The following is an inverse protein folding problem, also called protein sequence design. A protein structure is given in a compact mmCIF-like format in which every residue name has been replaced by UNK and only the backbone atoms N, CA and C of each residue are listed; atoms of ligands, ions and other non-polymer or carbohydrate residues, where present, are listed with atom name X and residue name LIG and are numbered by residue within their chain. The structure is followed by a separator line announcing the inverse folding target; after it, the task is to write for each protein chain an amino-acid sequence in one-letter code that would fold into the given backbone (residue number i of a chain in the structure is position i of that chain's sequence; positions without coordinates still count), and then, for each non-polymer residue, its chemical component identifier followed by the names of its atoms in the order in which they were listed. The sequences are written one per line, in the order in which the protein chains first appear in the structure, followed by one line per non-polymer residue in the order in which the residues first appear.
data_IF_260003686047
#
_entry.id   IF_260003686047
#
_cell.length_a   1.000
_cell.length_b   1.000
_cell.length_c   1.000
_cell.angle_alpha   90.00
_cell.angle_beta   90.00
_cell.angle_gamma   90.00
#
_symmetry.space_group_name_H-M   'P 1'
#
loop_
_entity.id
_entity.type
_entity.pdbx_description
1 polymer ?
#
# COMPACT_ATOMS: atom_id res chain seq x y z
N UNK A 1 18.69 -30.84 -18.14
CA UNK A 1 17.56 -30.33 -17.52
C UNK A 1 16.47 -29.99 -18.46
N UNK A 2 15.51 -30.78 -18.60
CA UNK A 2 14.23 -30.02 -19.65
C UNK A 2 14.00 -28.75 -19.35
N UNK A 3 13.53 -27.51 -20.50
CA UNK A 3 12.94 -26.39 -20.22
C UNK A 3 11.71 -26.72 -19.20
N UNK A 4 10.68 -27.61 -18.92
CA UNK A 4 9.97 -27.73 -18.61
C UNK A 4 9.85 -27.80 -16.86
N UNK A 5 11.09 -28.54 -16.04
CA UNK A 5 11.49 -28.93 -14.89
C UNK A 5 11.95 -26.96 -14.47
N UNK A 6 12.72 -26.63 -15.07
CA UNK A 6 13.03 -25.10 -15.17
C UNK A 6 11.96 -24.06 -15.14
N UNK A 7 10.70 -24.63 -15.73
CA UNK A 7 9.42 -23.42 -15.53
C UNK A 7 8.69 -23.90 -14.32
N UNK A 8 8.73 -25.10 -13.89
CA UNK A 8 8.00 -25.39 -12.44
C UNK A 8 8.84 -24.93 -11.39
N UNK A 9 9.76 -25.12 -11.32
CA UNK A 9 10.91 -24.42 -10.41
C UNK A 9 11.06 -23.21 -10.09
N UNK A 10 10.86 -22.18 -11.49
CA UNK A 10 10.28 -21.09 -11.50
C UNK A 10 9.07 -20.47 -10.89
N UNK A 11 8.15 -21.10 -11.10
CA UNK A 11 6.67 -21.05 -10.71
C UNK A 11 6.64 -21.18 -9.19
N UNK A 12 7.41 -22.17 -8.87
CA UNK A 12 7.49 -22.31 -7.27
C UNK A 12 8.64 -21.28 -6.53
N UNK A 13 9.76 -21.22 -7.18
CA UNK A 13 10.57 -19.73 -6.88
C UNK A 13 9.76 -18.60 -6.49
N UNK A 14 8.76 -17.83 -7.10
CA UNK A 14 7.83 -17.21 -7.51
C UNK A 14 6.98 -16.71 -6.21
N UNK A 15 6.47 -18.37 -5.86
CA UNK A 15 5.86 -18.39 -4.38
C UNK A 15 6.32 -17.94 -3.18
N UNK A 16 7.84 -17.83 -3.13
CA UNK A 16 8.62 -17.85 -2.23
C UNK A 16 7.98 -16.07 -1.88
N UNK A 17 7.22 -15.64 -1.22
CA UNK A 17 6.31 -14.17 -1.15
C UNK A 17 6.93 -13.81 -0.17
N UNK A 18 6.09 -12.66 0.84
CA UNK A 18 6.25 -12.13 2.11
C UNK A 18 6.14 -12.92 3.11
N UNK A 19 5.28 -13.69 3.09
CA UNK A 19 4.63 -14.82 4.93
C UNK A 19 6.01 -15.83 4.35
N UNK A 20 6.33 -16.55 3.36
CA UNK A 20 7.25 -17.78 3.52
C UNK A 20 8.84 -16.86 3.79
N UNK A 21 9.16 -16.25 3.39
CA UNK A 21 10.58 -15.18 4.40
C UNK A 21 10.29 -15.06 5.23
N UNK A 22 8.93 -14.54 5.90
CA UNK A 22 9.10 -14.15 7.77
C UNK A 22 9.25 -15.72 7.94
N UNK A 23 8.46 -16.51 7.57
CA UNK A 23 8.94 -17.87 8.36
C UNK A 23 10.00 -18.31 8.49
N UNK A 24 11.15 -18.25 6.85
CA UNK A 24 12.16 -18.72 7.13
C UNK A 24 13.11 -17.89 7.87
N UNK A 25 13.06 -16.49 7.71
CA UNK A 25 13.75 -15.93 8.74
C UNK A 25 13.47 -15.83 10.12
N UNK A 26 12.45 -16.31 10.48
CA UNK A 26 11.81 -16.83 12.22
C UNK A 26 12.36 -18.16 12.55
N UNK A 27 12.12 -19.27 11.64
CA UNK A 27 12.85 -20.27 11.85
C UNK A 27 14.56 -20.18 11.66
N UNK A 28 15.09 -19.52 11.24
CA UNK A 28 16.34 -19.07 10.78
C UNK A 28 16.95 -18.43 12.20
N UNK A 29 16.22 -17.67 12.87
CA UNK A 29 16.42 -16.72 13.75
C UNK A 29 16.45 -17.97 15.06
N UNK A 30 14.82 -18.57 15.19
CA UNK A 30 15.12 -19.63 16.08
C UNK A 30 16.46 -20.84 16.33
N UNK A 31 16.49 -21.25 15.40
CA UNK A 31 17.96 -22.18 15.17
C UNK A 31 18.86 -21.77 15.83
N UNK A 32 19.19 -20.24 14.92
CA UNK A 32 20.45 -19.88 15.33
C UNK A 32 20.81 -19.60 16.88
N UNK A 33 19.45 -19.12 17.17
CA UNK A 33 19.87 -18.59 18.94
C UNK A 33 19.88 -19.71 19.87
N UNK A 34 19.85 -21.47 19.35
CA UNK A 34 19.66 -22.60 19.86
C UNK A 34 21.26 -22.88 19.65
N UNK A 35 21.80 -22.05 19.22
CA UNK A 35 23.65 -22.29 18.43
C UNK A 35 24.04 -23.21 17.58
N UNK A 36 22.30 -23.33 16.24
CA UNK A 36 22.49 -24.04 15.54
C UNK A 36 23.46 -23.85 14.13
N UNK A 37 24.21 -24.39 13.73
CA UNK A 37 25.38 -23.61 12.90
C UNK A 37 24.81 -23.56 11.40
N UNK A 38 24.80 -21.92 10.69
CA UNK A 38 23.33 -21.91 9.63
C UNK A 38 23.33 -22.41 8.52
N UNK A 39 24.74 -23.44 8.83
CA UNK A 39 24.68 -24.86 6.91
C UNK A 39 23.53 -25.39 7.55
N UNK A 40 23.58 -26.03 9.02
CA UNK A 40 22.60 -26.67 8.88
C UNK A 40 21.31 -26.26 9.38
N UNK A 41 21.32 -24.89 9.88
CA UNK A 41 20.04 -24.20 10.12
C UNK A 41 19.45 -24.57 8.53
N UNK A 42 19.75 -24.10 7.27
CA UNK A 42 19.58 -24.37 6.50
C UNK A 42 18.68 -25.49 5.71
N UNK A 43 19.79 -26.39 6.07
CA UNK A 43 19.57 -28.02 5.75
C UNK A 43 18.03 -28.62 6.24
N UNK A 44 18.32 -28.17 7.76
CA UNK A 44 17.05 -28.51 8.66
C UNK A 44 15.56 -28.05 8.55
N UNK A 45 15.83 -26.46 8.13
CA UNK A 45 14.69 -25.81 7.60
C UNK A 45 14.01 -26.36 5.86
N UNK A 46 14.80 -27.06 4.97
CA UNK A 46 15.20 -27.30 3.39
C UNK A 46 13.64 -28.33 3.91
N UNK A 47 14.21 -29.44 4.91
CA UNK A 47 14.56 -30.82 5.35
C UNK A 47 12.80 -30.75 5.84
N UNK A 48 12.09 -29.51 7.02
CA UNK A 48 11.23 -29.64 7.58
C UNK A 48 9.75 -29.02 6.50
N UNK A 49 10.00 -28.24 5.95
CA UNK A 49 9.61 -27.45 4.74
C UNK A 49 8.92 -28.52 3.57
N UNK A 50 9.95 -29.39 3.38
CA UNK A 50 9.81 -30.40 2.21
C UNK A 50 9.31 -31.71 2.49
N UNK A 51 8.44 -31.93 4.22
CA UNK A 51 8.47 -33.35 4.58
C UNK A 51 8.79 -34.37 4.50
N UNK A 52 10.69 -33.90 4.80
CA UNK A 52 11.56 -34.91 4.63
C UNK A 52 11.72 -35.42 3.04
N UNK A 53 11.44 -34.44 2.34
CA UNK A 53 11.24 -34.58 0.89
C UNK A 53 10.33 -35.16 -0.09
N UNK A 54 9.42 -35.22 0.63
CA UNK A 54 7.73 -35.34 0.13
C UNK A 54 7.25 -34.37 -0.78
N UNK A 55 7.22 -33.17 -0.68
CA UNK A 55 7.32 -31.57 -1.19
C UNK A 55 8.44 -30.44 -1.46
N UNK A 56 9.48 -31.19 -2.17
CA UNK A 56 10.80 -30.66 -2.09
C UNK A 56 10.54 -29.60 -3.34
N UNK A 57 9.53 -29.41 -3.65
CA UNK A 57 8.90 -27.93 -4.78
C UNK A 57 8.13 -26.93 -3.57
N UNK A 58 8.39 -27.00 -2.30
CA UNK A 58 7.93 -26.29 -0.84
C UNK A 58 8.65 -24.80 -1.35
N UNK A 59 8.10 -23.85 -1.30
CA UNK A 59 8.96 -22.47 -1.41
C UNK A 59 9.90 -22.30 -0.81
N UNK A 60 9.85 -22.32 0.49
CA UNK A 60 10.83 -22.30 1.70
C UNK A 60 12.20 -23.45 1.57
N UNK A 61 11.60 -24.78 1.17
CA UNK A 61 12.66 -26.15 0.84
C UNK A 61 13.57 -25.49 -0.26
N UNK A 62 13.20 -24.94 -1.57
CA UNK A 62 13.65 -24.33 -1.86
C UNK A 62 14.42 -23.48 -2.32
N UNK A 63 13.87 -22.60 -1.55
CA UNK A 63 15.23 -21.57 -0.97
C UNK A 63 15.90 -21.50 -0.48
N UNK A 64 15.93 -22.49 1.02
CA UNK A 64 16.91 -22.83 1.91
C UNK A 64 17.89 -23.98 1.42
N UNK A 65 17.11 -24.85 0.15
CA UNK A 65 18.60 -25.56 0.04
C UNK A 65 18.84 -24.92 -1.08
N UNK A 66 18.42 -24.09 -1.92
CA UNK A 66 19.21 -22.91 -3.00
C UNK A 66 20.27 -22.29 -2.20
N UNK A 67 19.97 -21.96 -0.89
CA UNK A 67 20.86 -20.52 -0.60
C UNK A 67 22.07 -21.81 0.29
N UNK A 68 22.01 -23.01 1.25
CA UNK A 68 22.41 -23.85 1.54
C UNK A 68 23.32 -23.90 0.49
N UNK A 69 23.39 -24.46 -0.40
CA UNK A 69 24.24 -24.89 -1.98
C UNK A 69 24.94 -23.90 -2.17
N UNK A 70 24.42 -22.80 -2.45
CA UNK A 70 25.22 -21.66 -2.55
C UNK A 70 26.29 -21.08 -1.98
N UNK A 71 25.60 -21.19 -0.32
CA UNK A 71 27.15 -21.12 0.89
C UNK A 71 27.69 -22.31 1.47
N UNK A 72 27.69 -23.37 0.80
CA UNK A 72 28.18 -24.99 1.18
C UNK A 72 29.06 -24.74 -0.13
N UNK A 73 29.02 -23.85 -1.29
CA UNK A 73 29.82 -23.74 -2.39
C UNK A 73 30.74 -22.20 -1.98
N UNK A 74 31.14 -22.08 -1.22
CA UNK A 74 32.43 -20.75 -0.43
C UNK A 74 31.26 -19.62 -0.61
N UNK A 75 30.21 -19.09 -1.23
CA UNK A 75 29.47 -17.90 -1.10
C UNK A 75 28.84 -17.58 0.44
N UNK A 76 29.30 -16.25 0.51
CA UNK A 76 28.92 -15.38 1.77
C UNK A 76 27.04 -15.55 1.68
N UNK A 77 26.45 -15.67 2.95
CA UNK A 77 24.96 -15.65 2.90
C UNK A 77 24.13 -15.11 2.00
N UNK A 78 24.72 -13.29 2.34
CA UNK A 78 24.71 -11.77 1.76
C UNK A 78 24.33 -12.90 0.15
N UNK A 79 25.33 -13.25 -0.53
CA UNK A 79 25.50 -13.19 -2.17
C UNK A 79 24.47 -14.69 -2.34
N UNK A 80 24.57 -15.39 -1.61
CA UNK A 80 23.40 -16.49 -1.55
C UNK A 80 22.24 -16.27 -1.78
N UNK A 81 21.62 -15.50 -0.69
CA UNK A 81 20.42 -14.54 -1.12
C UNK A 81 19.77 -13.97 -1.97
N UNK A 82 20.73 -13.14 -3.01
CA UNK A 82 20.35 -11.68 -3.31
C UNK A 82 19.58 -12.22 -4.74
N UNK A 83 19.09 -13.76 -5.06
CA UNK A 83 18.29 -14.12 -6.09
C UNK A 83 17.11 -14.73 -5.82
N UNK A 84 16.95 -14.45 -4.28
CA UNK A 84 15.68 -14.76 -3.20
C UNK A 84 15.02 -13.90 -2.57
N UNK A 85 15.79 -12.77 -2.24
CA UNK A 85 15.04 -11.79 -1.53
C UNK A 85 15.34 -10.37 -2.13
N UNK A 86 14.42 -9.46 -1.74
CA UNK A 86 14.56 -8.18 -2.64
C UNK A 86 15.31 -7.62 -1.96
N UNK A 87 15.85 -6.32 -2.18
CA UNK A 87 17.06 -5.17 -2.53
C UNK A 87 17.23 -4.87 -0.49
N UNK A 88 16.39 -4.37 0.04
CA UNK A 88 15.79 -4.31 1.35
C UNK A 88 16.54 -5.52 2.23
N UNK A 89 15.65 -6.63 2.30
CA UNK A 89 16.19 -7.81 3.00
C UNK A 89 17.48 -7.87 2.76
N UNK A 90 17.82 -7.98 1.42
CA UNK A 90 19.34 -8.42 1.32
C UNK A 90 20.73 -7.58 2.38
N UNK A 91 20.10 -5.94 1.96
CA UNK A 91 21.03 -5.07 2.32
C UNK A 91 21.37 -5.54 4.25
N UNK A 92 20.00 -5.65 4.63
CA UNK A 92 19.93 -5.87 5.98
C UNK A 92 20.63 -6.98 6.35
N UNK A 93 20.21 -8.49 5.52
CA UNK A 93 21.49 -9.50 5.89
C UNK A 93 22.65 -9.49 5.75
N UNK A 94 22.81 -8.62 4.92
CA UNK A 94 24.55 -8.43 4.63
C UNK A 94 25.28 -7.55 5.49
N UNK A 95 24.37 -6.70 5.71
CA UNK A 95 25.32 -5.92 7.02
C UNK A 95 25.09 -6.79 8.64
N UNK A 96 24.47 -7.89 8.74
CA UNK A 96 24.02 -8.74 9.62
C UNK A 96 24.97 -9.94 10.09
N UNK A 97 25.34 -10.48 8.59
CA UNK A 97 26.41 -10.99 8.09
C UNK A 97 28.04 -10.60 8.62
N UNK A 98 28.12 -9.22 7.77
CA UNK A 98 29.68 -8.36 8.30
C UNK A 98 30.05 -8.28 10.06
N UNK A 99 28.40 -7.75 10.42
CA UNK A 99 28.50 -7.81 11.96
C UNK A 99 28.57 -9.11 12.77
N UNK A 100 28.21 -10.05 12.63
CA UNK A 100 28.03 -11.01 12.88
C UNK A 100 27.22 -11.32 13.68
N UNK A 101 26.00 -10.55 13.08
CA UNK A 101 24.62 -10.49 14.03
C UNK A 101 23.80 -11.26 13.30
N UNK A 102 23.64 -12.23 12.80
CA UNK A 102 22.38 -12.62 11.81
C UNK A 102 20.67 -12.80 12.37
N UNK A 103 21.24 -13.13 13.77
CA UNK A 103 19.84 -13.31 14.67
C UNK A 103 19.25 -11.86 14.23
N UNK A 104 19.76 -10.55 14.77
CA UNK A 104 18.50 -9.41 14.68
C UNK A 104 19.13 -8.84 13.46
N UNK A 105 19.24 -9.09 12.22
CA UNK A 105 19.20 -8.83 11.01
C UNK A 105 17.53 -10.07 10.51
N UNK A 106 17.74 -11.18 10.84
CA UNK A 106 16.39 -11.80 10.27
C UNK A 106 15.21 -11.10 10.74
N UNK A 107 15.42 -11.10 12.42
CA UNK A 107 14.24 -9.94 13.01
C UNK A 107 14.14 -8.73 12.07
N UNK A 108 14.80 -8.24 12.13
CA UNK A 108 14.53 -6.52 11.17
C UNK A 108 13.60 -7.03 9.82
N UNK A 109 14.29 -7.71 9.03
CA UNK A 109 13.87 -8.46 7.86
C UNK A 109 12.62 -8.78 8.06
N UNK A 110 11.74 -9.43 9.37
CA UNK A 110 10.53 -9.68 9.37
C UNK A 110 9.89 -8.79 9.62
N UNK A 111 10.36 -7.60 10.70
CA UNK A 111 9.64 -5.99 10.88
C UNK A 111 9.45 -5.20 9.46
N UNK A 112 10.66 -5.37 8.65
CA UNK A 112 10.38 -4.60 7.08
C UNK A 112 8.86 -5.44 6.38
N UNK A 113 8.89 -6.79 6.10
CA UNK A 113 8.02 -7.30 5.65
C UNK A 113 6.40 -7.44 6.02
N UNK A 114 6.45 -7.39 7.61
CA UNK A 114 5.16 -7.18 8.37
C UNK A 114 4.65 -5.76 8.32
N UNK A 115 5.46 -4.75 8.19
CA UNK A 115 4.95 -3.27 7.98
C UNK A 115 4.93 -3.16 6.59
N UNK A 116 5.33 -3.82 5.99
CA UNK A 116 4.98 -3.67 3.98
C UNK A 116 3.32 -4.42 3.95
N UNK A 117 3.42 -5.07 4.69
CA UNK A 117 1.93 -5.90 4.52
C UNK A 117 0.71 -5.43 5.08
N UNK A 118 1.13 -4.75 6.52
CA UNK A 118 0.28 -3.96 7.08
C UNK A 118 0.08 -3.04 5.99
N UNK A 119 0.85 -1.68 5.62
CA UNK A 119 0.52 -0.67 5.01
C UNK A 119 -0.66 -1.67 3.30
N UNK A 120 0.03 -3.15 2.91
CA UNK A 120 -0.97 -3.40 2.08
C UNK A 120 -2.66 -3.73 2.21
N UNK A 121 -2.53 -4.58 3.70
CA UNK A 121 -3.93 -5.27 4.27
C UNK A 121 -4.81 -3.72 4.51
N UNK A 122 -4.06 -2.90 5.21
CA UNK A 122 -4.95 -1.71 5.21
C UNK A 122 -5.90 -0.93 4.33
N UNK A 123 -4.78 -0.72 3.19
CA UNK A 123 -5.74 -0.37 1.46
C UNK A 123 -6.71 -0.88 1.17
N UNK A 124 -6.79 -2.30 0.61
CA UNK A 124 -7.18 -3.30 0.69
C UNK A 124 -7.99 -2.87 1.35
N UNK A 125 -8.48 -3.40 2.42
CA UNK A 125 -9.40 -3.49 3.60
C UNK A 125 -10.39 -2.08 3.48
N UNK A 126 -9.37 -1.04 3.73
CA UNK A 126 -10.53 0.44 3.59
C UNK A 126 -10.44 0.94 2.28
N UNK A 127 -10.24 0.51 1.29
CA UNK A 127 -11.10 0.54 0.00
C UNK A 127 -12.46 -0.15 -0.30
N UNK A 128 -12.30 -1.34 0.11
CA UNK A 128 -13.25 -2.18 -0.19
C UNK A 128 -14.77 -1.88 0.01
N UNK A 129 -15.10 -0.91 1.29
CA UNK A 129 -16.30 -0.01 1.44
C UNK A 129 -16.88 0.93 1.17
N UNK A 130 -15.48 1.93 0.61
CA UNK A 130 -16.69 2.72 0.20
C UNK A 130 -16.73 2.12 -1.84
N UNK A 131 -16.10 1.46 -1.85
CA UNK A 131 -16.32 0.54 -3.49
C UNK A 131 -17.85 -0.20 -3.03
N UNK A 132 -17.96 -0.65 -2.32
CA UNK A 132 -19.71 -1.09 -2.03
C UNK A 132 -21.02 -0.06 -1.83
N UNK A 133 -20.34 1.23 -1.18
CA UNK A 133 -21.50 2.01 -0.92
C UNK A 133 -21.20 3.09 -2.45
N UNK A 134 -20.48 3.08 -2.89
CA UNK A 134 -20.55 3.73 -4.61
C UNK A 134 -21.08 2.94 -5.48
N UNK A 135 -21.10 2.17 -5.61
CA UNK A 135 -21.66 1.13 -6.49
C UNK A 135 -23.11 0.63 -5.73
N UNK A 136 -23.56 0.51 -4.41
CA UNK A 136 -25.17 0.91 -4.15
C UNK A 136 -25.75 2.33 -4.47
N UNK A 137 -24.83 3.10 -4.29
CA UNK A 137 -25.39 4.50 -4.94
C UNK A 137 -25.75 4.59 -6.49
N UNK A 138 -24.86 3.93 -6.92
CA UNK A 138 -24.73 3.89 -8.83
C UNK A 138 -25.81 3.02 -8.93
N UNK A 139 -26.19 1.87 -8.30
CA UNK A 139 -27.11 1.15 -8.53
C UNK A 139 -28.76 1.67 -7.82
N UNK A 140 -29.15 2.35 -7.21
CA UNK A 140 -30.11 2.87 -6.94
C UNK A 140 -30.55 4.39 -7.47
N UNK A 141 -29.68 5.04 -7.87
CA UNK A 141 -30.18 6.05 -9.35
C UNK A 141 -30.05 5.81 -10.14
N UNK A 142 -29.72 4.10 -10.68
CA UNK A 142 -30.13 3.45 -11.97
C UNK A 142 -31.45 2.99 -11.52
N UNK A 143 -32.20 2.50 -10.38
CA UNK A 143 -33.34 1.77 -10.54
C UNK A 143 -34.43 3.30 -10.23
N UNK A 144 -33.78 4.29 -9.85
CA UNK A 144 -34.77 5.80 -10.04
C UNK A 144 -34.96 6.38 -11.31
N UNK A 145 -33.39 6.17 -12.24
CA UNK A 145 -33.74 6.04 -13.92
C UNK A 145 -34.81 5.38 -14.25
N UNK A 146 -34.73 4.42 -14.05
CA UNK A 146 -35.35 3.44 -14.82
C UNK A 146 -36.58 2.52 -14.55
N UNK A 147 -37.03 2.39 -13.55
CA UNK A 147 -38.34 2.21 -12.69
C UNK A 147 -39.10 3.03 -12.11
N UNK A 148 -38.92 4.04 -11.09
CA UNK A 148 -38.88 4.82 -10.14
C UNK A 148 -39.68 6.20 -11.17
N UNK A 149 -38.75 7.06 -11.76
CA UNK A 149 -39.52 8.45 -12.76
C UNK A 149 -40.08 7.57 -13.63
N UNK A 150 -39.77 6.28 -14.71
CA UNK A 150 -40.97 5.87 -15.46
C UNK A 150 -42.64 5.72 -14.87
N UNK A 151 -42.34 4.94 -13.38
CA UNK A 151 -43.80 4.46 -13.32
C UNK A 151 -44.77 5.95 -12.91
N UNK A 152 -43.83 6.74 -12.09
CA UNK A 152 -43.96 8.24 -12.14
C UNK A 152 -44.84 8.87 -13.27
N UNK A 153 -43.98 8.97 -14.30
CA UNK A 153 -44.16 9.89 -15.96
C UNK A 153 -45.99 8.95 -16.26
N UNK A 154 -45.87 7.53 -16.08
CA UNK A 154 -47.56 6.45 -16.34
C UNK A 154 -48.60 7.48 -15.77
N UNK A 155 -48.59 8.18 -14.27
CA UNK A 155 -49.83 8.27 -13.53
C UNK A 155 -49.69 9.87 -14.10
N UNK A 156 -48.58 11.02 -13.94
CA UNK A 156 -48.70 12.23 -13.95
C UNK A 156 -47.98 12.87 -15.07
N UNK A 157 -47.99 13.50 -16.03
CA UNK A 157 -47.31 14.14 -16.67
C UNK A 157 -46.05 15.07 -16.43
N UNK A 158 -44.53 14.52 -16.63
CA UNK A 158 -43.55 15.22 -16.43
C UNK A 158 -43.51 16.48 -16.61
N UNK A 159 -44.08 17.16 -17.38
CA UNK A 159 -43.87 18.75 -17.73
C UNK A 159 -44.40 19.47 -16.59
N UNK A 160 -45.65 18.65 -15.32
CA UNK A 160 -46.04 19.70 -14.89
C UNK A 160 -45.53 19.78 -13.22
N UNK A 161 -44.09 18.69 -13.41
CA UNK A 161 -43.88 18.49 -11.84
C UNK A 161 -43.02 19.78 -11.32
N UNK A 162 -43.21 20.00 -10.15
CA UNK A 162 -42.34 20.94 -9.38
C UNK A 162 -41.92 20.31 -8.11
N UNK A 163 -40.77 20.96 -7.65
CA UNK A 163 -40.15 20.47 -6.50
C UNK A 163 -39.25 18.73 -6.38
N UNK A 164 -39.85 18.04 -5.56
CA UNK A 164 -39.00 16.66 -5.50
C UNK A 164 -38.93 15.79 -6.74
N UNK A 165 -40.40 16.05 -7.15
CA UNK A 165 -40.37 15.02 -8.44
C UNK A 165 -39.30 15.66 -10.30
N UNK A 166 -39.38 17.21 -10.15
CA UNK A 166 -38.39 17.81 -10.20
C UNK A 166 -37.29 17.40 -10.84
N UNK A 167 -36.59 17.51 -9.55
CA UNK A 167 -35.08 16.92 -9.28
C UNK A 167 -34.99 15.35 -9.36
N UNK A 168 -36.07 14.14 -9.34
CA UNK A 168 -36.06 12.88 -9.74
C UNK A 168 -35.84 12.95 -10.71
N UNK A 169 -36.65 13.81 -11.46
CA UNK A 169 -36.96 13.76 -13.20
C UNK A 169 -35.42 14.25 -14.02
N UNK A 170 -34.96 15.00 -13.06
CA UNK A 170 -33.38 15.98 -13.60
C UNK A 170 -32.34 14.63 -13.50
N UNK A 171 -32.37 14.15 -12.35
CA UNK A 171 -31.60 13.06 -11.95
C UNK A 171 -31.47 11.74 -13.16
N UNK A 172 -32.95 11.41 -13.24
CA UNK A 172 -33.38 10.29 -13.94
C UNK A 172 -32.62 10.66 -16.16
N UNK A 173 -32.86 11.78 -16.34
CA UNK A 173 -32.39 12.47 -17.30
C UNK A 173 -31.20 12.47 -17.55
N UNK A 174 -30.27 12.68 -16.40
CA UNK A 174 -28.72 12.70 -16.43
C UNK A 174 -28.17 11.21 -16.50
N UNK A 175 -28.86 10.47 -15.65
CA UNK A 175 -28.60 8.79 -15.21
C UNK A 175 -28.73 8.16 -16.49
N UNK A 176 -29.96 8.35 -17.16
CA UNK A 176 -30.24 7.45 -18.51
C UNK A 176 -29.48 8.43 -19.43
N UNK A 177 -29.25 9.52 -19.77
CA UNK A 177 -28.38 10.10 -20.76
C UNK A 177 -26.59 9.83 -20.47
N UNK A 178 -26.25 10.25 -19.51
CA UNK A 178 -24.90 10.21 -19.35
C UNK A 178 -24.15 9.05 -18.06
N UNK A 179 -25.32 8.61 -17.28
CA UNK A 179 -24.84 7.54 -16.59
C UNK A 179 -23.93 6.28 -16.54
N UNK A 180 -23.70 5.65 -18.31
CA UNK A 180 -22.88 4.97 -18.36
C UNK A 180 -21.33 5.55 -18.38
N UNK A 181 -21.52 6.82 -19.26
CA UNK A 181 -20.06 7.55 -19.75
C UNK A 181 -20.05 8.25 -18.42
N UNK A 182 -20.45 8.44 -17.78
CA UNK A 182 -19.85 8.80 -16.22
C UNK A 182 -19.15 7.96 -15.21
N UNK A 183 -19.95 7.14 -15.33
CA UNK A 183 -19.06 5.68 -14.24
C UNK A 183 -17.29 5.22 -14.90
N UNK A 184 -18.26 5.45 -16.39
CA UNK A 184 -16.96 5.00 -17.04
C UNK A 184 -15.46 5.81 -17.04
N UNK A 185 -16.09 7.59 -17.03
CA UNK A 185 -15.45 8.39 -16.89
C UNK A 185 -14.31 8.30 -15.59
N UNK A 186 -15.47 7.95 -14.33
CA UNK A 186 -15.19 8.23 -13.07
C UNK A 186 -14.18 7.06 -13.04
N UNK A 187 -14.61 5.89 -13.10
CA UNK A 187 -13.06 4.44 -13.29
C UNK A 187 -12.13 5.10 -13.99
N UNK A 188 -12.14 5.62 -15.32
CA UNK A 188 -10.73 5.80 -15.67
C UNK A 188 -10.21 6.84 -14.85
N UNK A 189 -10.73 7.76 -14.39
CA UNK A 189 -9.75 8.85 -13.61
C UNK A 189 -9.20 8.21 -12.39
N UNK A 190 -9.90 7.51 -11.73
CA UNK A 190 -9.45 6.43 -10.63
C UNK A 190 -8.88 5.72 -10.91
N UNK A 191 -8.59 4.68 -11.91
CA UNK A 191 -7.82 3.87 -12.07
C UNK A 191 -6.59 4.54 -12.72
N UNK A 192 -6.37 5.67 -13.95
CA UNK A 192 -5.18 6.23 -14.24
C UNK A 192 -4.61 7.26 -12.78
N UNK A 193 -5.43 7.64 -11.42
CA UNK A 193 -4.85 8.15 -10.73
C UNK A 193 -3.82 7.29 -10.11
N UNK A 194 -4.43 5.87 -9.69
CA UNK A 194 -3.49 4.85 -9.34
C UNK A 194 -2.19 4.42 -9.88
N UNK A 195 -2.23 4.06 -11.19
CA UNK A 195 -1.49 3.92 -12.11
C UNK A 195 -0.50 4.62 -12.31
N UNK A 196 -1.16 6.12 -12.12
CA UNK A 196 0.18 6.94 -12.07
C UNK A 196 1.03 7.26 -10.99
N UNK A 197 0.67 6.99 -9.90
CA UNK A 197 1.09 7.32 -8.33
C UNK A 197 2.81 6.99 -8.61
N UNK A 198 3.16 5.90 -8.96
CA UNK A 198 4.63 5.49 -9.13
C UNK A 198 5.61 6.35 -10.05
N UNK A 199 4.83 6.67 -11.25
CA UNK A 199 5.31 7.09 -12.33
C UNK A 199 5.40 8.65 -12.61
N UNK A 200 4.05 9.34 -12.43
CA UNK A 200 4.03 11.12 -12.20
C UNK A 200 5.40 11.28 -11.01
N UNK A 201 6.04 12.12 -11.56
CA UNK A 201 7.15 12.84 -11.17
C UNK A 201 6.93 14.72 -11.29
N UNK A 202 7.98 15.76 -10.71
CA UNK A 202 8.01 17.03 -10.87
C UNK A 202 7.20 17.83 -10.17
N UNK A 203 7.22 19.31 -10.51
CA UNK A 203 7.13 20.36 -9.35
C UNK A 203 5.53 20.46 -9.74
N UNK A 204 4.51 19.69 -10.43
CA UNK A 204 3.25 19.32 -10.47
C UNK A 204 2.57 18.58 -9.41
N UNK A 205 3.56 17.66 -9.37
CA UNK A 205 3.53 16.51 -8.44
C UNK A 205 2.84 16.79 -7.09
N UNK A 206 3.92 17.54 -6.48
CA UNK A 206 4.71 18.11 -5.62
C UNK A 206 3.41 19.15 -4.82
N UNK A 207 2.55 19.83 -5.71
CA UNK A 207 1.43 20.30 -4.98
C UNK A 207 0.31 19.49 -5.19
N UNK A 208 0.21 18.45 -5.73
CA UNK A 208 -1.22 17.20 -5.56
C UNK A 208 -0.86 16.10 -4.52
N UNK A 209 0.39 16.67 -3.92
CA UNK A 209 0.30 15.59 -2.90
C UNK A 209 -0.01 16.05 -1.22
N UNK A 210 -0.84 17.70 -1.53
CA UNK A 210 -1.46 17.69 -0.60
C UNK A 210 -3.17 17.25 -0.52
N UNK A 211 -3.59 15.98 -2.14
CA UNK A 211 -4.90 15.93 -2.10
C UNK A 211 -4.59 14.11 -1.76
N UNK A 212 -5.84 13.32 -0.84
CA UNK A 212 -5.89 11.60 -1.90
C UNK A 212 -5.85 11.86 -3.60
N UNK A 213 -5.28 10.81 -4.01
CA UNK A 213 -4.64 9.42 -3.21
C UNK A 213 -3.09 9.74 -2.86
N UNK A 214 -2.74 11.37 -3.31
CA UNK A 214 -1.25 11.67 -3.99
C UNK A 214 -0.71 11.39 -2.09
N UNK A 215 -1.27 12.53 -1.16
CA UNK A 215 -0.94 12.37 -0.15
C UNK A 215 -0.59 10.94 0.66
N UNK A 216 -1.71 10.38 0.26
CA UNK A 216 -2.15 9.00 1.25
C UNK A 216 -0.43 8.51 0.89
N UNK A 217 -0.53 8.12 -0.84
CA UNK A 217 0.58 7.50 -1.12
C UNK A 217 1.78 7.87 -0.74
N UNK A 218 2.31 9.16 -0.74
CA UNK A 218 3.41 9.53 -0.05
C UNK A 218 3.72 9.26 1.50
N UNK A 219 2.68 9.50 2.30
CA UNK A 219 2.53 8.93 3.84
C UNK A 219 3.18 7.55 4.18
N UNK A 220 2.49 6.86 3.19
CA UNK A 220 3.00 5.46 2.92
C UNK A 220 3.93 4.63 2.84
N UNK A 221 5.12 5.35 1.40
CA UNK A 221 5.99 5.64 1.27
C UNK A 221 6.94 6.08 2.03
N UNK A 222 6.64 7.11 2.64
CA UNK A 222 7.68 7.67 3.60
C UNK A 222 7.59 7.16 4.99
N UNK A 223 6.72 6.56 5.24
CA UNK A 223 6.89 5.53 6.34
C UNK A 223 7.62 4.27 6.38
N UNK A 224 7.94 3.23 5.21
CA UNK A 224 8.26 2.60 4.71
C UNK A 224 9.78 2.98 4.47
N UNK A 225 9.94 4.06 3.75
CA UNK A 225 11.11 4.59 3.90
C UNK A 225 11.91 5.24 5.64
N UNK A 226 11.02 5.81 5.98
CA UNK A 226 11.88 5.73 7.30
C UNK A 226 12.17 4.36 8.49
N UNK A 227 11.08 3.84 8.15
CA UNK A 227 11.65 1.96 8.73
C UNK A 227 12.93 1.43 8.47
N UNK A 228 12.73 1.39 7.02
CA UNK A 228 13.82 0.57 6.16
C UNK A 228 15.08 1.57 6.49
N UNK A 229 15.51 2.94 6.56
CA UNK A 229 16.46 3.67 7.25
C UNK A 229 16.82 3.37 8.32
N UNK A 230 15.54 3.42 9.54
CA UNK A 230 15.76 3.18 11.10
C UNK A 230 16.16 1.84 10.45
N UNK A 231 16.28 0.97 10.66
CA UNK A 231 16.56 -0.73 10.16
C UNK A 231 18.03 -0.67 10.12
N UNK A 232 18.16 -0.53 8.90
CA UNK A 232 19.48 -0.28 8.06
C UNK A 232 20.76 0.73 8.88
N UNK A 233 20.80 1.76 9.62
CA UNK A 233 21.03 2.20 10.36
C UNK A 233 21.34 1.59 11.89
N UNK A 234 20.35 1.16 12.22
CA UNK A 234 20.63 0.19 13.38
C UNK A 234 21.32 -0.71 13.00
N UNK A 235 21.57 -1.52 11.64
CA UNK A 235 22.42 -2.59 11.41
C UNK A 235 23.44 -2.15 11.29
N UNK A 236 24.21 -0.57 11.54
CA UNK A 236 25.73 0.31 11.17
C UNK A 236 25.55 0.54 9.95
N UNK A 237 24.92 0.60 8.86
CA UNK A 237 24.98 0.75 7.47
C UNK A 237 24.69 1.86 7.14
N UNK A 238 25.92 2.81 6.38
CA UNK A 238 26.37 4.10 6.15
C UNK A 238 25.15 4.73 5.78
N UNK A 239 24.05 5.87 6.19
CA UNK A 239 22.96 6.47 5.42
C UNK A 239 23.30 6.59 3.76
N UNK A 240 24.52 6.86 3.15
CA UNK A 240 24.19 7.08 1.45
C UNK A 240 24.55 6.13 0.89
N UNK A 241 24.97 4.26 1.76
CA UNK A 241 24.66 2.98 1.04
C UNK A 241 23.03 2.89 1.64
N UNK A 242 22.84 3.57 2.37
CA UNK A 242 21.22 2.64 2.78
C UNK A 242 20.34 3.26 1.77
N UNK A 243 20.76 4.78 1.20
CA UNK A 243 19.80 5.50 -0.02
C UNK A 243 20.10 4.68 -1.58
N UNK A 244 21.37 4.26 -1.61
CA UNK A 244 21.51 3.75 -2.76
C UNK A 244 20.88 2.38 -2.68
N UNK A 245 20.49 1.73 -1.61
CA UNK A 245 19.70 0.54 -1.66
C UNK A 245 19.15 0.70 -1.65
N UNK A 246 18.42 1.66 -1.63
CA UNK A 246 16.53 1.69 -1.29
C UNK A 246 16.07 1.92 -2.91
N UNK A 247 17.34 3.05 -3.64
CA UNK A 247 16.94 3.55 -4.79
C UNK A 247 17.00 2.39 -5.86
N UNK A 248 17.98 1.13 -5.63
CA UNK A 248 17.69 0.43 -6.43
C UNK A 248 16.43 -0.81 -7.05
N UNK A 249 15.20 -0.62 -5.97
CA UNK A 249 14.21 -1.28 -5.59
C UNK A 249 13.36 0.07 -5.76
N UNK A 250 13.16 1.14 -5.88
CA UNK A 250 12.73 2.22 -5.89
C UNK A 250 11.94 2.66 -7.01
N UNK A 251 10.50 2.58 -7.08
CA UNK A 251 9.63 3.15 -8.61
C UNK A 251 10.25 4.56 -8.82
N UNK A 252 9.85 5.06 -10.18
CA UNK A 252 10.51 6.56 -10.33
C UNK A 252 9.97 7.74 -9.26
N UNK A 253 8.89 8.05 -9.18
CA UNK A 253 8.47 8.70 -7.97
C UNK A 253 9.51 8.57 -6.42
N UNK A 254 9.51 7.65 -6.23
CA UNK A 254 10.40 7.65 -4.59
C UNK A 254 11.68 7.64 -5.19
N UNK A 255 12.53 7.12 -6.45
CA UNK A 255 13.72 7.56 -6.65
C UNK A 255 14.24 8.68 -7.25
N UNK A 256 13.13 9.70 -7.68
CA UNK A 256 13.43 11.33 -7.79
C UNK A 256 13.72 11.85 -6.38
N UNK A 257 13.18 11.46 -5.12
CA UNK A 257 13.23 12.04 -4.15
C UNK A 257 14.60 10.97 -2.87
N UNK A 258 14.71 9.81 -3.15
CA UNK A 258 15.97 9.22 -2.74
C UNK A 258 17.47 9.97 -3.32
N UNK A 259 17.46 10.42 -5.18
CA UNK A 259 18.63 10.62 -5.92
C UNK A 259 18.47 12.17 -4.76
N UNK A 260 17.67 13.15 -4.69
CA UNK A 260 17.87 14.15 -4.33
C UNK A 260 18.52 14.19 -2.95
N UNK A 261 17.88 13.81 -2.10
CA UNK A 261 18.46 13.19 -0.71
C UNK A 261 20.06 12.58 -0.51
N UNK A 262 20.27 11.53 -2.14
CA UNK A 262 21.56 11.05 -2.07
C UNK A 262 22.61 12.15 -2.28
N UNK A 263 22.12 13.14 -2.98
CA UNK A 263 23.36 14.32 -3.82
C UNK A 263 23.43 15.03 -1.93
N UNK A 264 22.52 15.61 -1.35
CA UNK A 264 22.80 16.44 -0.55
C UNK A 264 23.67 15.76 0.82
N UNK A 265 23.60 14.45 1.51
CA UNK A 265 24.16 12.94 1.94
C UNK A 265 25.87 13.08 1.34
N UNK A 266 25.92 13.04 0.13
CA UNK A 266 26.96 13.16 -0.33
C UNK A 266 27.47 14.29 -1.17
N UNK A 267 27.18 15.23 -0.19
CA UNK A 267 28.25 16.73 0.20
C UNK A 267 28.37 17.21 1.36
N UNK A 268 28.31 15.65 2.04
CA UNK A 268 28.84 15.86 3.54
C UNK A 268 27.65 16.47 4.51
N UNK A 269 26.15 16.69 3.71
CA UNK A 269 25.27 17.47 4.49
C UNK A 269 24.57 16.00 5.90
N UNK A 270 23.96 16.20 6.55
CA UNK A 270 23.35 15.26 7.43
C UNK A 270 21.84 15.02 6.70
N UNK A 271 21.90 13.29 7.21
CA UNK A 271 20.95 12.83 6.82
C UNK A 271 19.50 13.74 6.93
N UNK A 272 19.33 14.34 8.05
CA UNK A 272 17.78 15.20 8.02
C UNK A 272 17.97 16.21 6.98
N UNK A 273 18.94 16.65 6.98
CA UNK A 273 19.38 18.52 6.37
C UNK A 273 19.17 17.72 4.67
N UNK A 274 19.87 16.72 4.52
CA UNK A 274 19.70 16.35 2.75
C UNK A 274 18.49 16.15 2.42
N UNK A 275 17.47 15.53 3.69
CA UNK A 275 16.20 15.35 3.04
C UNK A 275 15.35 16.73 2.82
N UNK A 276 15.63 17.93 3.98
CA UNK A 276 14.89 19.15 3.60
C UNK A 276 15.19 19.87 2.50
N UNK A 277 16.54 19.95 2.30
CA UNK A 277 17.23 20.53 0.94
C UNK A 277 17.03 19.75 -0.12
N UNK A 278 16.04 18.63 -0.24
CA UNK A 278 15.37 18.04 -1.19
C UNK A 278 14.22 18.43 -2.05
N UNK A 279 13.69 19.81 -1.34
CA UNK A 279 12.53 20.17 -1.46
C UNK A 279 11.15 19.52 -1.66
N UNK A 280 11.16 17.95 -1.54
CA UNK A 280 10.00 17.10 -1.91
C UNK A 280 9.18 17.15 -0.29
N UNK A 281 9.58 17.65 0.56
CA UNK A 281 8.81 17.44 2.06
C UNK A 281 8.62 16.03 2.17
N UNK A 282 9.62 15.34 1.81
CA UNK A 282 9.44 13.35 2.05
C UNK A 282 10.50 13.06 3.11
N UNK A 283 10.08 12.58 3.74
CA UNK A 283 9.13 11.59 4.25
C UNK A 283 7.65 12.63 4.71
N UNK A 284 7.51 13.21 5.76
CA UNK A 284 7.30 14.09 5.52
C UNK A 284 7.68 15.29 6.66
N UNK A 285 7.46 16.51 6.83
CA UNK A 285 7.73 17.37 7.31
C UNK A 285 8.19 17.55 8.61
N UNK A 286 7.33 16.89 9.74
CA UNK A 286 7.34 16.86 10.90
C UNK A 286 8.64 15.73 11.15
N UNK A 287 8.51 14.93 10.07
CA UNK A 287 9.85 13.51 10.10
C UNK A 287 10.72 13.65 10.29
N UNK A 288 11.50 15.00 8.78
CA UNK A 288 12.48 15.67 8.31
C UNK A 288 12.92 16.47 9.64
N UNK A 289 12.23 17.39 10.44
CA UNK A 289 12.31 17.59 11.37
C UNK A 289 12.99 16.93 12.78
N UNK A 290 12.52 15.85 13.03
CA UNK A 290 13.27 14.92 14.51
C UNK A 290 14.20 14.11 14.09
N UNK A 291 14.46 13.93 12.41
CA UNK A 291 15.54 13.35 11.88
C UNK A 291 16.53 14.28 12.10
N UNK A 292 16.76 15.53 11.72
CA UNK A 292 17.43 16.87 12.02
C UNK A 292 18.13 16.49 13.33
N UNK A 293 17.29 17.01 14.47
CA UNK A 293 17.49 17.30 15.47
C UNK A 293 18.05 15.80 16.69
N UNK A 294 17.68 14.84 15.40
CA UNK A 294 18.25 13.67 16.78
C UNK A 294 19.31 12.86 15.74
N UNK A 295 19.84 13.45 14.90
CA UNK A 295 21.01 12.98 13.76
C UNK A 295 22.48 13.58 14.67
N UNK A 296 22.13 13.98 15.74
CA UNK A 296 23.03 14.37 16.91
C UNK A 296 23.34 13.47 17.75
N UNK A 297 22.16 13.14 18.33
CA UNK A 297 22.40 12.27 19.51
C UNK A 297 22.62 10.83 19.05
N UNK A 298 23.59 10.15 20.39
CA UNK A 298 23.93 8.75 20.14
C UNK A 298 22.73 7.54 19.76
N UNK A 299 21.58 8.02 20.56
CA UNK A 299 20.61 7.03 20.20
C UNK A 299 19.50 7.24 18.83
N UNK A 300 20.15 7.82 18.11
CA UNK A 300 19.47 8.33 16.44
C UNK A 300 18.82 7.36 15.89
N UNK A 301 19.40 5.85 15.79
CA UNK A 301 18.92 4.87 15.12
C UNK A 301 17.40 4.49 16.14
N UNK A 302 17.23 4.00 17.10
CA UNK A 302 16.23 4.11 18.40
C UNK A 302 15.38 4.78 18.04
N UNK A 303 15.14 6.00 17.86
CA UNK A 303 14.57 6.96 17.81
C UNK A 303 13.68 7.24 16.29
N UNK A 304 14.79 7.30 15.62
CA UNK A 304 13.66 7.02 13.83
C UNK A 304 12.91 5.63 13.93
N UNK A 305 13.31 4.84 14.37
CA UNK A 305 12.63 3.08 14.64
C UNK A 305 11.40 3.62 15.56
N UNK A 306 11.46 4.32 16.58
CA UNK A 306 9.97 4.55 16.97
C UNK A 306 9.61 4.90 16.51
N UNK A 307 10.14 6.32 15.91
CA UNK A 307 9.14 7.51 15.06
C UNK A 307 8.90 7.32 13.95
N UNK A 308 9.18 6.20 13.11
CA UNK A 308 8.56 5.30 11.87
C UNK A 308 7.46 4.77 12.37
N UNK A 309 7.26 3.87 13.37
CA UNK A 309 6.46 2.98 13.98
C UNK A 309 5.50 3.76 13.92
N UNK A 310 5.45 4.87 14.87
CA UNK A 310 4.20 5.89 15.19
C UNK A 310 3.96 6.38 14.01
N UNK A 311 4.50 6.70 13.23
CA UNK A 311 4.07 7.55 12.12
C UNK A 311 3.23 6.46 10.66
N UNK A 312 3.84 5.27 10.64
CA UNK A 312 2.83 4.42 9.84
C UNK A 312 1.85 4.76 10.34
N UNK A 313 1.75 4.01 12.14
CA UNK A 313 -0.05 3.98 12.60
C UNK A 313 -0.41 5.58 12.37
N UNK A 314 0.39 6.65 12.32
CA UNK A 314 -0.78 7.73 11.96
C UNK A 314 -0.91 7.79 10.79
N UNK A 315 -0.39 7.65 9.90
CA UNK A 315 -0.44 7.53 8.46
C UNK A 315 -1.86 6.37 8.16
N UNK A 316 -1.81 5.65 8.87
CA UNK A 316 -2.69 4.01 8.64
C UNK A 316 -4.17 4.72 8.98
N UNK A 317 -4.46 5.26 10.13
CA UNK A 317 -5.22 6.05 11.07
C UNK A 317 -6.06 7.20 9.96
N UNK A 318 -5.02 8.14 9.39
CA UNK A 318 -5.84 9.15 8.21
C UNK A 318 -6.16 8.12 7.07
N UNK A 319 -5.80 7.11 6.68
CA UNK A 319 -6.40 6.39 5.60
C UNK A 319 -7.57 6.50 5.87
N UNK A 320 -7.71 5.48 7.46
CA UNK A 320 -9.02 5.05 7.71
C UNK A 320 -10.07 6.24 7.60
N UNK A 321 -9.42 7.45 8.17
CA UNK A 321 -10.59 8.34 8.33
C UNK A 321 -11.48 8.72 7.25
N UNK A 322 -10.64 9.36 6.07
CA UNK A 322 -11.12 9.40 4.84
C UNK A 322 -11.81 8.44 4.41
N UNK A 323 -11.39 7.41 3.96
CA UNK A 323 -12.31 6.64 3.93
C UNK A 323 -13.70 6.13 5.03
N UNK A 324 -13.75 7.10 5.61
CA UNK A 324 -15.17 6.52 6.75
C UNK A 324 -15.67 8.04 6.55
N UNK A 325 -14.72 8.84 6.45
CA UNK A 325 -15.52 10.27 6.17
C UNK A 325 -16.18 9.97 4.61
N UNK A 326 -16.00 9.70 3.85
CA UNK A 326 -15.85 9.70 2.38
C UNK A 326 -17.13 8.95 2.57
N UNK A 327 -17.25 7.52 3.30
CA UNK A 327 -18.53 6.71 3.43
C UNK A 327 -19.47 7.10 4.07
N UNK A 328 -19.38 7.92 5.02
CA UNK A 328 -20.04 8.65 6.19
C UNK A 328 -21.40 9.69 4.97
N UNK A 329 -20.15 10.77 4.05
CA UNK A 329 -21.09 11.53 3.54
C UNK A 329 -21.71 10.67 2.15
N UNK A 330 -21.32 9.55 1.73
CA UNK A 330 -22.28 8.72 0.61
C UNK A 330 -23.31 8.64 1.39
N UNK A 331 -23.14 7.81 2.60
CA UNK A 331 -24.52 7.19 2.95
C UNK A 331 -25.18 8.05 3.47
N UNK A 332 -25.35 9.60 3.83
CA UNK A 332 -26.00 10.54 3.76
C UNK A 332 -26.60 10.61 2.49
N UNK A 333 -25.51 11.08 1.42
CA UNK A 333 -26.86 11.09 0.57
C UNK A 333 -27.64 10.26 -0.20
N UNK A 334 -27.05 8.78 -0.01
CA UNK A 334 -28.00 7.49 -0.17
C UNK A 334 -29.73 7.80 0.65
N UNK A 335 -29.38 8.31 2.03
CA UNK A 335 -30.67 8.82 2.74
C UNK A 335 -31.30 9.74 2.13
N UNK A 336 -30.88 11.15 1.70
CA UNK A 336 -31.42 12.22 1.20
C UNK A 336 -31.77 11.42 -0.67
N UNK A 337 -30.93 10.99 -1.24
CA UNK A 337 -31.81 10.21 -2.06
C UNK A 337 -33.49 9.62 -2.06
N UNK A 338 -33.22 8.80 -0.99
CA UNK A 338 -34.55 8.03 -0.43
C UNK A 338 -35.59 8.78 -0.12
N UNK A 339 -34.94 9.94 0.98
CA UNK A 339 -36.29 11.02 0.91
C UNK A 339 -36.25 11.89 -0.27
N UNK A 340 -36.13 12.16 -1.23
CA UNK A 340 -36.43 12.60 -1.80
C UNK A 340 -37.27 11.82 -3.06
N UNK A 341 -37.24 10.91 -3.33
CA UNK A 341 -37.65 9.53 -3.73
C UNK A 341 -39.63 9.56 -2.78
N UNK A 342 -39.34 9.27 -1.89
CA UNK A 342 -40.25 8.84 -0.98
C UNK A 342 -41.08 10.48 -1.13
N UNK A 343 -40.59 11.51 -0.87
CA UNK A 343 -41.23 12.61 -1.13
C UNK A 343 -41.87 13.29 -2.33
N UNK A 344 -41.59 12.50 -3.30
CA UNK A 344 -41.57 12.46 -4.72
C UNK A 344 -42.62 11.34 -5.14
N UNK A 345 -42.80 10.31 -4.70
CA UNK A 345 -43.88 9.44 -4.96
C UNK A 345 -45.26 10.08 -3.92
N UNK A 346 -45.02 10.81 -2.72
CA UNK A 346 -46.14 11.24 -1.66
C UNK A 346 -47.11 12.78 -2.26
N UNK A 347 -45.83 13.31 -2.88
CA UNK A 347 -46.55 14.30 -3.78
C UNK A 347 -47.21 13.93 -4.63
N UNK A 348 -47.21 13.15 -5.78
CA UNK A 348 -47.96 13.09 -7.07
C UNK A 348 -49.22 12.02 -6.22
N UNK A 349 -49.44 11.79 -5.39
CA UNK A 349 -50.72 11.09 -4.71
C UNK A 349 -51.17 12.35 -4.29
N UNK A 350 -51.02 12.78 -3.32
CA UNK A 350 -51.54 14.20 -2.90
C UNK A 350 -51.89 15.07 -4.16
N UNK A 351 -51.31 15.58 -5.28
CA UNK A 351 -52.09 16.66 -6.35
C UNK A 351 -53.33 14.92 -6.90
N UNK A 352 -53.15 13.91 -6.85
CA UNK A 352 -53.94 12.88 -7.46
C UNK A 352 -55.73 13.19 -7.08
N UNK A 353 -55.61 13.17 -5.50
CA UNK A 353 -56.83 12.93 -4.45
C UNK A 353 -57.26 14.80 -4.61
N UNK A 354 -56.45 16.30 -5.05
CA UNK A 354 -57.32 17.29 -5.49
C UNK A 354 -58.09 17.17 -6.28
N UNK A 355 -57.39 16.65 -7.67
CA UNK A 355 -57.78 16.70 -8.77
C UNK A 355 -59.15 15.96 -8.68
N UNK A 356 -59.71 15.17 -8.08
CA UNK A 356 -60.97 14.69 -8.04
C UNK A 356 -61.99 15.01 -7.08
N UNK A 357 -62.09 15.99 -6.55
CA UNK A 357 -62.58 17.02 -5.50
C UNK A 357 -63.09 18.37 -6.69
N UNK A 358 -62.72 18.39 -7.77
CA UNK A 358 -63.53 19.59 -8.16
C UNK A 358 -64.02 18.24 -9.26
#
# INVERSE_FOLDING_TARGET
MDAWTGLVDGFYRNQFGGNERIRLYESMTALLENGVPLDLALDRIGSIYSDGGRHVRHPIALASYGIGKAVAGGKTLAQACLNWVPYQEHAVISAGEKSGNLIQAFSDCVRIIEARQKVMNLVLSTALYPIFVWSLMAYLLNVVATRVVPAMSRSSNPEGWSGAPMVLHMIATFVTNWGMLTVCLVVMLVVASIVTLPYFRGPWRTRLEMLPPWSIYKALHGSTFLLNIAVMLRSNIDPLEALDTLKRGANPWLRERLEAAHYGVRMGKNFGVALDLSGHKFPDHEAIQFLIVLSTTQSFSAAVHRYSLRWLEISLKQVERYAKTLSLVSMVLIGLLMILVMVGAYSMTGNATQGMSH
#
